data_IF_438997232054
#
_entry.id   IF_438997232054
#
_cell.length_a   1.000
_cell.length_b   1.000
_cell.length_c   1.000
_cell.angle_alpha   90.00
_cell.angle_beta   90.00
_cell.angle_gamma   90.00
#
_symmetry.space_group_name_H-M   'P 1'
#
loop_
_entity.id
_entity.type
_entity.pdbx_description
1 polymer ?
#
# COMPACT_ATOMS: atom_id res chain seq x y z
N UNK A 1 12.96 23.34 -18.28
CA UNK A 1 14.20 22.68 -19.06
C UNK A 1 13.09 21.31 -20.08
N UNK A 2 13.01 21.13 -20.98
CA UNK A 2 12.85 19.75 -21.37
C UNK A 2 13.84 18.84 -21.52
N UNK A 3 13.44 17.87 -20.48
CA UNK A 3 14.47 16.70 -20.54
C UNK A 3 13.83 16.00 -22.53
N UNK A 4 15.44 15.71 -23.21
CA UNK A 4 15.57 15.18 -24.18
C UNK A 4 15.06 13.59 -24.33
N UNK A 5 15.36 12.43 -25.58
CA UNK A 5 15.23 11.42 -25.61
C UNK A 5 16.41 11.19 -24.61
N UNK A 6 16.31 10.74 -23.21
CA UNK A 6 17.21 9.72 -22.27
C UNK A 6 17.25 8.59 -23.11
N UNK A 7 18.55 8.34 -23.51
CA UNK A 7 18.86 6.77 -23.97
C UNK A 7 19.07 5.75 -23.08
N UNK A 8 17.85 4.51 -23.38
CA UNK A 8 17.32 3.87 -22.37
C UNK A 8 18.90 3.32 -21.77
N UNK A 9 19.98 2.94 -22.21
CA UNK A 9 20.95 2.88 -21.69
C UNK A 9 21.21 3.31 -20.82
N UNK A 10 20.86 4.70 -20.49
CA UNK A 10 21.65 6.03 -19.26
C UNK A 10 20.37 5.61 -18.30
N UNK A 11 19.65 5.30 -17.96
CA UNK A 11 18.52 5.18 -17.60
C UNK A 11 18.64 3.46 -16.69
N UNK A 12 19.24 2.51 -17.59
CA UNK A 12 19.66 0.67 -17.29
C UNK A 12 21.13 0.75 -16.47
N UNK A 13 22.40 2.40 -16.40
CA UNK A 13 23.49 2.09 -16.27
C UNK A 13 23.62 2.79 -15.13
N UNK A 14 23.95 1.87 -14.04
CA UNK A 14 23.48 2.31 -12.09
C UNK A 14 22.65 2.30 -11.27
N UNK A 15 21.76 1.04 -11.79
CA UNK A 15 20.71 0.68 -10.95
C UNK A 15 20.63 -0.62 -10.65
N UNK A 16 20.33 -1.48 -9.37
CA UNK A 16 20.72 -2.87 -9.06
C UNK A 16 19.78 -3.42 -9.72
N UNK A 17 20.10 -4.34 -10.91
CA UNK A 17 18.54 -5.21 -11.00
C UNK A 17 17.86 -6.02 -10.26
N UNK A 18 18.04 -6.04 -8.71
CA UNK A 18 16.92 -6.53 -7.72
C UNK A 18 16.14 -5.37 -7.16
N UNK A 19 16.73 -3.97 -7.15
CA UNK A 19 16.18 -2.69 -6.83
C UNK A 19 14.74 -2.56 -7.23
N UNK A 20 14.44 -2.41 -8.89
CA UNK A 20 12.94 -2.65 -9.26
C UNK A 20 12.51 -3.51 -8.82
N UNK A 21 12.64 -5.11 -8.82
CA UNK A 21 11.93 -6.00 -8.23
C UNK A 21 11.49 -6.15 -6.81
N UNK A 22 12.83 -5.48 -6.05
CA UNK A 22 12.48 -5.01 -4.33
C UNK A 22 11.09 -4.18 -4.08
N UNK A 23 11.49 -2.92 -4.88
CA UNK A 23 10.54 -1.77 -4.71
C UNK A 23 8.81 -2.12 -5.59
N UNK A 24 8.62 -2.76 -6.47
CA UNK A 24 7.54 -3.78 -6.76
C UNK A 24 6.94 -4.54 -6.03
N UNK A 25 7.79 -5.14 -5.00
CA UNK A 25 7.31 -6.78 -4.52
C UNK A 25 5.91 -6.85 -4.39
N UNK A 26 5.34 -6.10 -3.52
CA UNK A 26 4.09 -5.96 -3.07
C UNK A 26 2.93 -6.02 -3.69
N UNK A 27 3.13 -5.07 -5.16
CA UNK A 27 2.38 -4.77 -6.20
C UNK A 27 2.55 -5.93 -7.00
N UNK A 28 3.51 -6.77 -7.17
CA UNK A 28 3.88 -7.79 -8.11
C UNK A 28 2.82 -8.78 -7.68
N UNK A 29 3.39 -9.44 -6.30
CA UNK A 29 2.77 -10.78 -5.51
C UNK A 29 0.77 -9.93 -5.41
N UNK A 30 0.45 -8.76 -5.25
CA UNK A 30 -1.30 -8.40 -5.44
C UNK A 30 -1.27 -8.78 -7.24
N UNK A 31 -0.91 -8.28 -8.05
CA UNK A 31 -1.37 -8.40 -9.16
C UNK A 31 -1.39 -9.63 -9.58
N UNK A 32 -0.37 -10.52 -9.08
CA UNK A 32 -0.17 -12.03 -9.36
C UNK A 32 -1.93 -12.59 -8.64
N UNK A 33 -1.96 -12.09 -7.67
CA UNK A 33 -3.43 -12.70 -6.99
C UNK A 33 -4.40 -12.57 -7.58
N UNK A 34 -4.84 -11.17 -8.43
CA UNK A 34 -5.43 -11.00 -8.92
C UNK A 34 -5.66 -11.67 -10.09
N UNK A 35 -5.09 -11.87 -10.93
CA UNK A 35 -4.38 -12.84 -11.78
C UNK A 35 -5.40 -14.38 -11.25
N UNK A 36 -5.01 -14.51 -10.20
CA UNK A 36 -5.36 -16.02 -9.93
C UNK A 36 -6.45 -16.05 -10.16
N UNK A 37 -7.16 -15.06 -8.62
CA UNK A 37 -8.68 -14.67 -8.74
C UNK A 37 -9.73 -14.89 -9.90
N UNK A 38 -8.83 -14.22 -10.86
CA UNK A 38 -9.73 -13.79 -12.61
C UNK A 38 -9.99 -15.30 -12.88
N UNK A 39 -8.59 -16.26 -12.77
CA UNK A 39 -9.09 -17.42 -13.50
C UNK A 39 -10.02 -18.62 -12.64
N UNK A 40 -9.76 -18.15 -11.73
CA UNK A 40 -10.53 -19.01 -10.68
C UNK A 40 -11.86 -19.07 -10.39
N UNK A 41 -12.42 -17.22 -10.54
CA UNK A 41 -13.92 -16.72 -10.11
C UNK A 41 -14.36 -16.09 -11.00
N UNK A 42 -13.58 -15.81 -12.00
CA UNK A 42 -13.98 -14.74 -13.22
C UNK A 42 -13.25 -13.18 -13.10
N UNK A 43 -14.01 -12.65 -13.78
CA UNK A 43 -13.77 -11.01 -13.57
C UNK A 43 -14.44 -10.51 -12.92
N UNK A 44 -15.39 -10.70 -11.93
CA UNK A 44 -16.33 -10.00 -10.95
C UNK A 44 -15.18 -10.03 -9.42
N UNK A 45 -14.43 -11.21 -9.20
CA UNK A 45 -14.14 -11.36 -8.00
C UNK A 45 -13.01 -9.94 -7.52
N UNK A 46 -11.61 -10.27 -8.40
CA UNK A 46 -11.17 -8.82 -8.76
C UNK A 46 -11.25 -7.58 -8.66
N UNK A 47 -12.42 -7.15 -9.15
CA UNK A 47 -13.36 -5.97 -9.43
C UNK A 47 -13.89 -5.81 -7.79
N UNK A 48 -14.28 -6.87 -7.42
CA UNK A 48 -15.15 -6.33 -5.97
C UNK A 48 -14.10 -6.01 -5.00
N UNK A 49 -13.19 -7.02 -5.23
CA UNK A 49 -11.81 -6.66 -3.71
C UNK A 49 -11.40 -5.78 -4.19
N UNK A 50 -10.75 -4.86 -5.44
CA UNK A 50 -10.61 -3.55 -5.58
C UNK A 50 -11.06 -2.83 -5.18
N UNK A 51 -12.66 -2.72 -5.31
CA UNK A 51 -13.53 -2.09 -4.95
C UNK A 51 -13.94 -1.77 -3.25
N UNK A 52 -13.71 -3.31 -2.47
CA UNK A 52 -13.72 -2.80 -1.25
C UNK A 52 -12.20 -2.55 -0.20
N UNK A 53 -11.07 -2.48 -0.87
CA UNK A 53 -10.01 -2.23 -0.68
C UNK A 53 -9.99 -0.64 -0.76
N UNK A 54 -10.54 -0.11 -1.81
CA UNK A 54 -10.53 1.51 -1.66
C UNK A 54 -11.88 1.94 -0.86
N UNK A 55 -12.57 1.03 -0.79
CA UNK A 55 -14.21 1.64 0.71
C UNK A 55 -13.03 1.56 1.73
N UNK A 56 -12.73 0.35 2.12
CA UNK A 56 -11.93 -0.17 3.36
C UNK A 56 -10.61 1.48 3.40
N UNK A 57 -10.18 1.77 2.41
CA UNK A 57 -9.17 2.86 2.65
C UNK A 57 -9.63 3.89 2.81
N UNK A 58 -10.84 4.34 1.90
CA UNK A 58 -11.94 5.21 3.07
C UNK A 58 -12.54 5.81 3.95
N UNK A 59 -13.08 4.48 4.72
CA UNK A 59 -14.06 4.31 5.82
C UNK A 59 -12.66 4.18 6.77
N UNK A 60 -11.76 4.01 6.86
CA UNK A 60 -11.01 3.58 8.12
C UNK A 60 -10.07 5.05 8.52
N UNK A 61 -11.20 5.40 10.05
CA UNK A 61 -10.50 6.41 10.32
C UNK A 61 -10.40 5.65 12.05
N UNK A 62 -8.98 5.69 12.41
CA UNK A 62 -8.69 5.43 13.29
C UNK A 62 -7.12 6.08 13.84
N UNK A 63 -7.47 7.22 14.13
CA UNK A 63 -6.79 7.97 14.78
C UNK A 63 -5.58 7.96 15.52
N UNK A 64 -4.20 8.31 15.06
CA UNK A 64 -3.17 7.53 15.48
C UNK A 64 -3.07 7.62 17.17
N UNK A 65 -3.76 9.06 17.72
CA UNK A 65 -3.47 8.99 19.57
C UNK A 65 -4.37 7.90 20.09
N UNK A 66 -5.08 7.39 19.02
CA UNK A 66 -6.04 6.26 19.98
C UNK A 66 -4.99 5.03 19.89
N UNK A 67 -3.93 5.14 19.15
CA UNK A 67 -3.41 4.21 18.75
C UNK A 67 -2.65 3.46 17.97
N UNK A 68 -1.70 2.62 17.13
CA UNK A 68 -0.96 2.43 16.26
C UNK A 68 -2.19 1.39 15.40
N UNK A 69 -2.93 2.20 14.18
CA UNK A 69 -4.10 1.91 13.32
C UNK A 69 -3.90 0.85 12.87
N UNK A 70 -4.23 -0.53 13.42
CA UNK A 70 -4.17 -2.05 12.65
C UNK A 70 -5.17 -1.80 11.77
N UNK A 71 -4.92 -1.77 10.32
CA UNK A 71 -5.60 -1.73 8.93
C UNK A 71 -6.04 -3.65 8.58
N UNK A 72 -5.99 -4.10 9.70
CA UNK A 72 -6.72 -5.55 9.53
C UNK A 72 -7.80 -5.95 9.10
N UNK A 73 -8.93 -4.62 8.52
CA UNK A 73 -9.38 -5.57 7.31
C UNK A 73 -8.83 -5.32 5.92
N UNK A 74 -7.91 -4.07 5.64
CA UNK A 74 -7.05 -4.23 4.70
C UNK A 74 -6.43 -5.85 4.61
N UNK A 75 -5.50 -5.51 5.44
CA UNK A 75 -4.62 -6.74 5.67
C UNK A 75 -5.32 -8.08 5.30
N UNK A 76 -6.27 -8.30 5.73
CA UNK A 76 -7.49 -9.68 5.25
C UNK A 76 -7.71 -9.11 3.75
N UNK A 77 -7.79 -8.43 3.04
CA UNK A 77 -8.27 -8.02 1.72
C UNK A 77 -7.24 -8.33 0.81
N UNK A 78 -5.77 -8.07 1.99
CA UNK A 78 -4.90 -8.28 1.13
C UNK A 78 -4.00 -9.57 1.09
N UNK A 79 -4.63 -10.30 1.79
CA UNK A 79 -4.12 -11.49 2.16
C UNK A 79 -2.44 -11.75 2.95
N UNK A 80 -2.81 -10.75 3.85
CA UNK A 80 -1.49 -10.34 4.83
C UNK A 80 -2.22 -10.66 6.26
N UNK A 81 -3.27 -11.08 6.76
CA UNK A 81 -3.61 -10.95 7.86
C UNK A 81 -2.65 -12.18 9.03
N UNK A 82 -1.86 -13.02 8.08
CA UNK A 82 -0.87 -14.03 9.37
C UNK A 82 0.48 -13.35 9.13
N UNK A 83 0.84 -12.32 8.55
CA UNK A 83 2.07 -11.95 8.07
C UNK A 83 2.67 -10.61 9.28
N UNK A 84 3.68 -10.79 9.77
CA UNK A 84 4.09 -10.00 10.74
C UNK A 84 5.06 -8.99 10.14
N UNK A 85 5.00 -7.64 10.12
CA UNK A 85 6.45 -7.23 9.33
C UNK A 85 7.31 -6.16 10.57
N UNK A 86 8.16 -5.40 10.34
CA UNK A 86 8.48 -4.97 11.15
C UNK A 86 8.30 -3.97 11.60
N UNK A 87 7.50 -3.00 11.08
CA UNK A 87 6.69 -1.65 11.58
C UNK A 87 5.36 -2.69 12.01
N UNK A 88 5.29 -3.38 12.29
CA UNK A 88 4.14 -3.83 13.75
C UNK A 88 5.09 -4.25 15.21
N UNK A 89 6.00 -4.47 15.03
CA UNK A 89 7.05 -4.74 16.20
C UNK A 89 7.13 -3.54 16.69
N UNK A 90 7.77 -2.68 15.32
CA UNK A 90 8.30 -1.25 16.14
C UNK A 90 7.56 -0.36 15.53
N UNK A 91 6.61 0.03 16.31
CA UNK A 91 5.99 1.21 16.49
C UNK A 91 6.54 2.66 16.64
N UNK A 92 7.27 3.15 16.08
CA UNK A 92 7.98 4.33 16.42
C UNK A 92 7.55 5.20 17.34
N UNK A 93 8.52 5.79 18.38
CA UNK A 93 8.10 7.25 18.97
C UNK A 93 6.88 8.21 18.46
N UNK A 94 6.89 8.16 17.44
CA UNK A 94 6.33 9.54 16.80
C UNK A 94 4.44 8.93 17.04
N UNK A 95 3.98 9.88 18.02
CA UNK A 95 2.37 9.30 18.54
C UNK A 95 1.90 10.90 18.26
N UNK A 96 0.97 11.18 17.26
CA UNK A 96 0.64 12.70 16.97
C UNK A 96 -0.15 13.06 18.18
N UNK A 97 0.45 14.15 18.82
CA UNK A 97 0.18 15.17 20.20
C UNK A 97 -1.16 15.55 19.98
N UNK A 98 -1.94 15.89 18.95
CA UNK A 98 -3.50 16.12 18.96
C UNK A 98 -4.41 15.13 17.98
N UNK A 99 -5.53 14.54 18.18
CA UNK A 99 -6.47 14.37 17.10
C UNK A 99 -6.75 15.52 16.01
N UNK A 100 -6.91 17.09 16.62
CA UNK A 100 -7.63 17.67 15.75
C UNK A 100 -6.76 17.95 14.56
N UNK A 101 -5.49 18.39 14.82
CA UNK A 101 -4.44 18.44 13.65
C UNK A 101 -4.22 17.51 12.83
N UNK A 102 -3.97 16.07 13.01
CA UNK A 102 -4.51 14.84 12.24
C UNK A 102 -5.67 14.91 11.33
N UNK A 103 -6.68 15.58 11.82
CA UNK A 103 -8.23 15.56 11.15
C UNK A 103 -7.73 16.64 10.07
N UNK A 104 -7.17 18.07 10.48
CA UNK A 104 -7.16 18.67 9.70
C UNK A 104 -6.27 18.56 8.61
N UNK A 105 -5.20 17.98 8.97
CA UNK A 105 -4.02 18.02 7.82
C UNK A 105 -4.81 16.71 6.96
N UNK A 106 -5.43 16.36 7.20
CA UNK A 106 -6.25 14.85 6.59
C UNK A 106 -7.57 15.65 5.45
N UNK A 107 -8.70 16.32 6.02
CA UNK A 107 -9.18 17.51 5.16
C UNK A 107 -8.80 18.95 4.24
N UNK A 108 -7.71 18.78 4.44
CA UNK A 108 -6.41 19.80 3.77
C UNK A 108 -7.17 20.96 3.93
N UNK A 109 -7.62 21.12 5.77
CA UNK A 109 -7.80 22.43 6.15
C UNK A 109 -6.50 22.75 7.06
#
# INVERSE_FOLDING_TARGET
>A
MRDGQLNIESQLNGRHPLQARLENWEETQMNMRMQNYKRTFGMGEPIRRTMEMQIVKETTLMPAVVGTPANIHLDILKNKDLDVDWEDVYTGDDQPLDFHSELEKRMGI
#
